data_IF_516912177155
#
_entry.id   IF_516912177155
#
_cell.length_a   1.000
_cell.length_b   1.000
_cell.length_c   1.000
_cell.angle_alpha   90.00
_cell.angle_beta   90.00
_cell.angle_gamma   90.00
#
_symmetry.space_group_name_H-M   'P 1'
#
loop_
_entity.id
_entity.type
_entity.pdbx_description
1 polymer ?
#
# COMPACT_ATOMS: atom_id res chain seq x y z
N UNK A 1 -5.28 3.00 -1.66
CA UNK A 1 -5.10 3.82 -0.20
C UNK A 1 -4.51 2.82 1.02
N UNK A 2 -4.43 1.72 1.01
CA UNK A 2 -3.06 0.84 1.97
C UNK A 2 -1.75 1.11 1.96
N UNK A 3 -1.37 1.39 1.01
CA UNK A 3 0.00 1.70 0.21
C UNK A 3 0.70 3.09 0.99
N UNK A 4 0.13 4.24 0.46
CA UNK A 4 0.02 5.59 1.08
C UNK A 4 0.22 5.37 2.52
N UNK A 5 -0.83 5.06 3.44
CA UNK A 5 -0.98 4.95 4.86
C UNK A 5 0.87 4.32 5.06
N UNK A 6 0.94 2.95 4.64
CA UNK A 6 2.45 2.31 5.22
C UNK A 6 3.29 3.57 5.49
N UNK A 7 3.40 3.92 4.04
CA UNK A 7 4.96 4.84 3.20
C UNK A 7 4.59 5.77 4.54
N UNK A 8 3.25 6.48 4.95
CA UNK A 8 2.67 7.49 5.99
C UNK A 8 3.11 7.04 7.22
N UNK A 9 3.12 5.53 7.85
CA UNK A 9 3.31 5.54 9.04
C UNK A 9 4.65 4.94 9.42
N UNK A 10 5.78 4.45 8.30
CA UNK A 10 6.58 4.72 8.45
C UNK A 10 7.67 5.88 8.41
N UNK A 11 7.06 7.15 7.68
CA UNK A 11 7.97 8.11 7.60
C UNK A 11 7.96 9.17 8.96
N UNK A 12 6.78 9.11 10.17
CA UNK A 12 6.80 9.21 11.38
C UNK A 12 7.23 8.61 12.48
N UNK A 13 7.54 7.35 11.97
CA UNK A 13 8.47 6.51 12.74
C UNK A 13 9.91 6.85 12.64
N UNK A 14 10.52 7.31 10.88
CA UNK A 14 11.46 7.70 10.84
C UNK A 14 12.00 9.02 11.30
N UNK A 15 11.13 9.93 11.77
CA UNK A 15 11.24 11.23 12.15
C UNK A 15 11.37 11.47 13.58
N UNK A 16 10.95 10.64 14.22
CA UNK A 16 11.22 10.42 15.72
C UNK A 16 12.86 9.91 16.03
N UNK A 17 13.23 9.23 15.39
CA UNK A 17 14.66 8.53 15.44
C UNK A 17 15.61 9.55 14.73
N UNK A 18 15.65 10.56 14.43
CA UNK A 18 16.93 11.93 13.61
C UNK A 18 16.66 12.98 15.26
N UNK A 19 15.89 12.54 15.98
CA UNK A 19 15.87 13.84 17.09
C UNK A 19 16.41 13.40 18.24
N UNK A 20 16.82 12.64 18.58
CA UNK A 20 16.97 11.83 19.94
C UNK A 20 18.90 11.60 19.92
N UNK A 21 19.74 12.68 21.11
CA UNK A 21 20.76 12.23 21.42
C UNK A 21 20.94 11.30 21.89
N UNK A 22 21.87 10.08 21.35
CA UNK A 22 22.03 8.58 21.54
C UNK A 22 23.50 8.47 21.73
N UNK A 23 23.91 8.12 22.76
CA UNK A 23 25.55 7.31 22.65
C UNK A 23 25.87 6.31 22.21
N UNK A 24 24.83 5.85 21.53
CA UNK A 24 24.94 4.90 20.03
C UNK A 24 26.47 4.44 19.85
N UNK A 25 27.48 3.41 20.48
CA UNK A 25 28.47 3.16 19.82
C UNK A 25 28.37 1.76 19.20
N UNK A 26 29.43 1.25 18.32
CA UNK A 26 29.34 0.21 17.14
C UNK A 26 28.08 0.09 16.52
N UNK A 27 27.56 -1.17 16.66
CA UNK A 27 26.83 -1.98 16.23
C UNK A 27 25.45 -1.28 16.38
N UNK A 28 24.78 -0.66 17.57
CA UNK A 28 24.09 -0.01 17.56
C UNK A 28 23.55 1.26 16.87
N UNK A 29 24.89 2.23 16.65
CA UNK A 29 24.47 3.24 15.94
C UNK A 29 24.59 2.68 14.17
N UNK A 30 25.34 1.26 13.74
CA UNK A 30 25.10 1.30 12.31
C UNK A 30 23.37 0.77 11.98
N UNK A 31 22.88 0.34 12.60
CA UNK A 31 21.73 -0.04 12.11
C UNK A 31 20.75 1.05 13.11
N UNK A 32 19.30 1.39 12.25
CA UNK A 32 18.32 1.80 12.75
C UNK A 32 17.66 1.43 13.56
N UNK A 33 17.32 0.10 12.90
CA UNK A 33 16.59 -0.71 13.41
C UNK A 33 16.87 -2.27 13.31
N UNK A 34 16.83 -2.80 15.02
CA UNK A 34 17.61 -4.61 14.61
C UNK A 34 16.12 -5.48 14.98
N UNK A 35 15.64 -6.04 14.10
CA UNK A 35 14.25 -6.46 14.38
C UNK A 35 14.69 -7.91 14.39
N UNK A 36 13.85 -8.54 15.75
CA UNK A 36 14.19 -9.81 15.87
C UNK A 36 13.26 -10.83 15.35
N UNK A 37 12.37 -10.90 14.22
CA UNK A 37 11.81 -11.12 13.21
C UNK A 37 12.51 -10.72 11.73
N UNK A 38 12.60 -11.59 11.14
CA UNK A 38 13.99 -11.21 9.64
C UNK A 38 12.45 -10.35 8.76
N UNK A 39 12.89 -9.43 8.26
CA UNK A 39 12.19 -8.94 7.19
C UNK A 39 11.01 -8.62 6.18
N UNK A 40 11.75 -10.26 5.44
CA UNK A 40 10.68 -11.07 4.63
C UNK A 40 9.90 -12.11 4.79
N UNK A 41 9.77 -12.72 6.36
CA UNK A 41 9.49 -13.61 7.41
C UNK A 41 7.98 -14.12 7.17
N UNK A 42 6.57 -12.79 6.69
CA UNK A 42 5.45 -13.31 6.32
C UNK A 42 5.84 -13.41 4.55
N UNK A 43 6.33 -13.44 3.94
CA UNK A 43 6.15 -12.99 2.45
C UNK A 43 5.38 -14.09 1.95
N UNK A 44 6.18 -15.07 1.89
CA UNK A 44 5.51 -16.88 1.47
C UNK A 44 4.42 -17.40 1.94
N UNK A 45 3.88 -16.67 3.03
CA UNK A 45 2.48 -16.68 4.01
C UNK A 45 1.44 -15.60 3.59
N UNK A 46 1.32 -14.77 2.83
CA UNK A 46 0.79 -13.92 2.50
C UNK A 46 -0.77 -14.31 1.29
N UNK A 47 -1.68 -13.84 2.04
CA UNK A 47 -2.75 -14.14 0.93
C UNK A 47 -2.75 -13.82 -0.36
N UNK A 48 -3.03 -14.57 -1.51
CA UNK A 48 -3.21 -13.93 -2.76
C UNK A 48 -4.45 -12.89 -2.99
N UNK A 49 -4.32 -12.11 -3.83
CA UNK A 49 -5.45 -10.88 -3.98
C UNK A 49 -6.44 -11.39 -4.98
N UNK A 50 -7.66 -11.12 -3.94
CA UNK A 50 -9.37 -12.04 -4.68
C UNK A 50 -9.35 -11.39 -5.81
N UNK A 51 -9.64 -12.05 -7.16
CA UNK A 51 -10.43 -11.45 -7.94
C UNK A 51 -12.37 -10.75 -7.91
N UNK A 52 -12.55 -9.75 -7.74
CA UNK A 52 -13.51 -9.65 -7.47
C UNK A 52 -14.84 -10.29 -8.47
N UNK A 53 -16.12 -11.03 -8.04
CA UNK A 53 -16.90 -11.38 -9.23
C UNK A 53 -17.32 -10.43 -10.18
N UNK A 54 -17.32 -10.91 -11.84
CA UNK A 54 -17.61 -9.67 -12.52
C UNK A 54 -18.84 -9.27 -12.75
N UNK A 55 -20.36 -9.73 -11.87
CA UNK A 55 -21.27 -9.05 -11.18
C UNK A 55 -21.20 -8.04 -10.50
N UNK A 56 -20.62 -8.51 -9.11
CA UNK A 56 -20.06 -7.32 -8.13
C UNK A 56 -19.42 -6.12 -8.39
N UNK A 57 -18.49 -5.93 -9.79
CA UNK A 57 -17.60 -5.00 -10.32
C UNK A 57 -18.54 -3.85 -11.51
N UNK A 58 -19.41 -4.89 -12.21
CA UNK A 58 -20.22 -4.40 -13.23
C UNK A 58 -21.54 -3.53 -12.51
N UNK A 59 -21.55 -4.10 -11.07
CA UNK A 59 -23.45 -3.81 -10.76
C UNK A 59 -23.20 -2.29 -10.13
N UNK A 60 -24.80 -1.87 -9.75
CA UNK A 60 -25.16 -0.72 -9.23
C UNK A 60 -24.99 -1.18 -7.80
N UNK A 61 -24.78 -0.13 -7.00
CA UNK A 61 -25.19 -0.82 -5.51
C UNK A 61 -26.98 -0.77 -5.30
N UNK A 62 -27.04 -1.87 -5.65
CA UNK A 62 -28.36 -2.02 -4.76
C UNK A 62 -28.33 -1.87 -3.72
N UNK A 63 -28.51 -1.65 -2.78
CA UNK A 63 -28.83 -1.47 -0.97
C UNK A 63 -28.67 -2.24 -0.50
N UNK A 64 -28.49 -3.33 -0.41
CA UNK A 64 -29.17 -4.88 0.12
C UNK A 64 -27.55 -5.46 1.12
N UNK A 65 -26.57 -5.09 1.01
CA UNK A 65 -25.42 -5.49 2.04
C UNK A 65 -24.56 -4.39 2.45
N UNK A 66 -25.22 -3.42 3.32
CA UNK A 66 -24.96 -2.54 4.17
C UNK A 66 -24.52 -3.40 5.47
N UNK A 67 -23.04 -3.72 5.39
CA UNK A 67 -22.36 -4.36 6.61
C UNK A 67 -22.26 -3.21 7.40
N UNK A 68 -23.27 -2.49 8.54
CA UNK A 68 -23.03 -1.59 9.27
C UNK A 68 -21.85 -1.96 10.25
N UNK A 69 -20.79 -1.99 10.04
CA UNK A 69 -19.62 -2.15 11.41
C UNK A 69 -19.34 -0.45 12.09
N UNK A 70 -19.79 -0.16 12.85
CA UNK A 70 -19.36 0.90 13.95
C UNK A 70 -19.76 1.83 13.77
N UNK A 71 -20.53 2.57 12.75
CA UNK A 71 -21.20 3.68 12.20
C UNK A 71 -19.84 4.67 11.26
N UNK A 72 -19.26 3.62 10.44
CA UNK A 72 -18.54 3.96 8.88
C UNK A 72 -18.82 3.67 8.09
N UNK A 73 -19.28 4.11 6.95
CA UNK A 73 -19.68 3.80 5.79
C UNK A 73 -18.76 3.58 4.80
N UNK A 74 -18.04 2.12 5.10
CA UNK A 74 -16.65 1.91 4.54
C UNK A 74 -17.25 1.51 2.93
N UNK A 75 -17.53 2.31 2.31
CA UNK A 75 -18.04 2.23 0.63
C UNK A 75 -16.48 1.60 0.16
N UNK A 76 -15.96 0.59 0.37
CA UNK A 76 -15.03 0.11 -0.59
C UNK A 76 -15.03 -1.52 -0.95
N UNK A 77 -15.67 -0.89 -2.56
CA UNK A 77 -15.48 -1.64 -3.59
C UNK A 77 -16.43 -0.83 -4.49
N UNK A 78 -15.78 -0.51 -5.13
CA UNK A 78 -16.00 0.36 -6.35
C UNK A 78 -16.96 -0.39 -7.49
N UNK A 79 -18.24 -0.03 -7.33
CA UNK A 79 -19.32 -0.84 -8.42
C UNK A 79 -19.47 0.28 -9.46
N UNK A 80 -18.66 0.14 -10.71
CA UNK A 80 -18.40 0.60 -12.32
C UNK A 80 -19.64 1.90 -12.11
N UNK A 81 -20.97 1.11 -11.93
CA UNK A 81 -22.43 1.81 -12.64
C UNK A 81 -22.64 2.89 -11.25
N UNK A 82 -22.20 2.45 -9.94
CA UNK A 82 -22.76 3.43 -8.68
C UNK A 82 -21.36 5.14 -9.08
N UNK A 83 -20.19 4.30 -9.36
CA UNK A 83 -19.22 5.54 -9.68
C UNK A 83 -19.96 6.40 -10.72
N UNK A 84 -20.20 5.67 -12.21
CA UNK A 84 -20.56 6.38 -13.08
C UNK A 84 -21.86 7.11 -12.97
N UNK A 85 -22.65 6.67 -12.12
CA UNK A 85 -23.93 7.69 -11.91
C UNK A 85 -23.85 9.13 -11.56
N UNK A 86 -22.23 9.01 -10.43
CA UNK A 86 -22.07 10.58 -9.59
C UNK A 86 -21.40 11.46 -11.03
N UNK A 87 -21.58 11.20 -11.83
CA UNK A 87 -20.62 11.70 -13.28
C UNK A 87 -21.09 11.96 -14.68
N UNK A 88 -22.34 10.85 -14.35
CA UNK A 88 -22.65 11.03 -15.76
C UNK A 88 -24.41 11.70 -15.77
N UNK A 89 -25.17 12.63 -16.67
CA UNK A 89 -26.26 12.44 -16.70
C UNK A 89 -26.58 11.37 -16.95
N UNK A 90 -28.10 11.59 -16.90
CA UNK A 90 -29.33 10.51 -16.72
C UNK A 90 -29.33 9.80 -18.37
N UNK A 91 -28.89 10.75 -19.68
CA UNK A 91 -29.13 10.02 -21.07
C UNK A 91 -27.90 8.91 -21.57
N UNK A 92 -26.60 9.82 -20.77
CA UNK A 92 -25.41 9.07 -20.83
C UNK A 92 -25.25 7.85 -20.06
N UNK A 93 -25.99 7.94 -18.73
CA UNK A 93 -25.88 6.80 -17.68
C UNK A 93 -26.72 5.72 -18.44
N UNK A 94 -28.09 5.95 -19.01
CA UNK A 94 -28.62 4.71 -19.19
C UNK A 94 -28.09 3.83 -20.32
N UNK A 95 -27.17 4.95 -21.23
CA UNK A 95 -26.44 4.19 -22.48
C UNK A 95 -25.13 3.48 -21.94
N UNK A 96 -24.51 3.90 -20.65
CA UNK A 96 -23.42 3.02 -20.30
C UNK A 96 -24.11 2.09 -19.51
N UNK A 97 -25.22 2.18 -19.07
CA UNK A 97 -25.51 0.93 -17.86
C UNK A 97 -26.28 -0.30 -19.23
N UNK A 98 -26.73 0.14 -20.49
CA UNK A 98 -27.31 -0.79 -21.42
C UNK A 98 -25.99 -1.62 -21.91
N UNK A 99 -24.79 -0.73 -21.98
CA UNK A 99 -22.98 -1.15 -22.92
C UNK A 99 -22.96 -2.13 -21.39
N UNK A 100 -22.56 -1.90 -19.91
CA UNK A 100 -22.23 -2.70 -18.83
C UNK A 100 -22.78 -4.10 -18.92
N UNK A 101 -24.10 -4.37 -19.04
CA UNK A 101 -25.24 -5.03 -19.33
C UNK A 101 -25.22 -6.51 -20.15
N UNK A 102 -24.57 -5.65 -21.64
CA UNK A 102 -24.38 -6.40 -22.61
C UNK A 102 -22.86 -6.90 -22.39
N UNK A 103 -21.93 -6.01 -21.85
CA UNK A 103 -20.78 -6.77 -21.56
C UNK A 103 -20.28 -7.79 -20.42
N UNK A 104 -21.30 -7.50 -19.24
CA UNK A 104 -21.76 -8.39 -18.24
C UNK A 104 -21.93 -10.02 -18.65
N UNK A 105 -23.18 -9.78 -19.33
CA UNK A 105 -23.57 -11.10 -20.32
C UNK A 105 -22.96 -11.41 -21.59
N UNK A 106 -21.82 -11.09 -21.64
CA UNK A 106 -21.34 -11.70 -23.72
C UNK A 106 -19.59 -11.88 -23.14
N UNK A 107 -19.03 -10.95 -23.24
CA UNK A 107 -17.44 -10.82 -23.70
C UNK A 107 -16.93 -10.64 -22.04
N UNK A 108 -17.64 -10.08 -21.31
CA UNK A 108 -17.23 -10.19 -20.03
C UNK A 108 -17.09 -11.87 -19.49
N UNK A 109 -17.51 -12.13 -19.70
CA UNK A 109 -17.93 -13.94 -18.66
C UNK A 109 -16.48 -14.33 -19.41
N UNK A 110 -16.41 -14.23 -20.59
CA UNK A 110 -15.08 -15.23 -20.93
C UNK A 110 -13.51 -14.46 -20.38
N UNK A 111 -13.53 -12.47 -20.73
CA UNK A 111 -12.19 -12.81 -20.30
C UNK A 111 -12.20 -12.47 -18.59
N UNK A 112 -13.36 -12.54 -17.84
CA UNK A 112 -13.23 -12.89 -16.42
C UNK A 112 -12.75 -14.41 -15.80
N UNK A 113 -13.22 -15.29 -16.93
CA UNK A 113 -12.79 -16.78 -17.04
C UNK A 113 -11.22 -16.49 -17.64
N UNK A 114 -11.23 -15.84 -18.70
CA UNK A 114 -9.36 -16.09 -18.91
C UNK A 114 -8.57 -15.15 -17.61
N UNK A 115 -9.20 -14.15 -17.38
CA UNK A 115 -8.38 -13.86 -16.10
C UNK A 115 -8.10 -14.82 -14.97
N UNK A 116 -9.10 -15.29 -14.54
CA UNK A 116 -8.94 -16.50 -13.26
C UNK A 116 -8.05 -17.63 -13.27
N UNK A 117 -8.23 -18.08 -15.16
CA UNK A 117 -7.12 -18.94 -15.39
C UNK A 117 -5.73 -18.24 -15.36
N UNK A 118 -5.57 -16.95 -15.87
CA UNK A 118 -4.13 -16.38 -15.89
C UNK A 118 -3.92 -16.49 -14.00
N UNK A 119 -4.60 -16.13 -13.11
CA UNK A 119 -4.12 -16.11 -12.03
C UNK A 119 -4.20 -17.27 -11.05
N UNK A 120 -4.44 -18.15 -11.55
CA UNK A 120 -4.39 -19.71 -11.28
C UNK A 120 -3.24 -20.65 -11.64
N UNK A 121 -2.44 -19.53 -12.70
CA UNK A 121 -1.57 -19.99 -12.91
C UNK A 121 -0.13 -19.51 -13.04
N UNK A 122 -0.27 -18.28 -12.13
CA UNK A 122 0.68 -17.77 -11.67
C UNK A 122 0.71 -17.27 -10.67
N UNK A 123 0.74 -18.26 -9.37
CA UNK A 123 0.60 -18.15 -7.98
C UNK A 123 1.74 -17.10 -7.13
N UNK A 124 2.76 -17.40 -7.89
CA UNK A 124 3.70 -16.65 -6.90
C UNK A 124 3.65 -15.27 -7.16
N UNK A 125 2.95 -14.27 -7.79
CA UNK A 125 2.43 -12.82 -8.26
C UNK A 125 1.14 -12.98 -7.93
N UNK A 126 0.67 -11.74 -8.63
CA UNK A 126 -0.58 -11.52 -7.97
C UNK A 126 -1.42 -11.01 -10.01
N UNK A 127 -2.66 -11.08 -10.04
CA UNK A 127 -3.25 -10.90 -11.68
C UNK A 127 -3.02 -9.54 -12.08
N UNK A 128 -2.59 -8.86 -10.68
CA UNK A 128 -2.69 -6.92 -11.66
C UNK A 128 -1.06 -6.86 -11.58
N UNK A 129 -0.46 -7.03 -10.88
CA UNK A 129 1.00 -6.68 -10.77
C UNK A 129 1.91 -6.19 -12.19
N UNK A 130 2.10 -6.76 -13.19
CA UNK A 130 2.50 -6.97 -14.29
C UNK A 130 1.42 -5.80 -15.06
N UNK A 131 0.25 -5.96 -15.08
CA UNK A 131 -0.63 -5.41 -16.22
C UNK A 131 -0.08 -3.98 -15.27
N UNK A 132 -0.47 -3.43 -14.43
CA UNK A 132 -0.11 -2.02 -13.39
C UNK A 132 1.51 -1.47 -13.46
N UNK A 133 2.11 -2.47 -13.35
CA UNK A 133 4.24 -2.23 -13.82
C UNK A 133 3.72 -1.72 -15.31
N UNK A 134 3.37 -2.63 -16.34
CA UNK A 134 3.43 -2.00 -17.61
C UNK A 134 2.93 -0.63 -18.22
N UNK A 135 1.37 -0.42 -17.63
CA UNK A 135 0.83 0.69 -17.84
C UNK A 135 1.64 2.00 -17.25
N UNK A 136 2.51 2.41 -16.27
CA UNK A 136 3.80 2.84 -16.11
C UNK A 136 4.77 3.09 -16.62
N UNK A 137 5.63 2.11 -17.31
CA UNK A 137 6.15 1.70 -18.05
C UNK A 137 6.42 2.11 -19.61
N UNK A 138 5.11 1.56 -20.05
CA UNK A 138 4.95 2.03 -21.20
C UNK A 138 4.34 3.60 -21.59
N UNK A 139 3.72 4.08 -20.73
CA UNK A 139 3.89 5.64 -20.71
C UNK A 139 4.97 6.63 -21.15
N UNK A 140 4.31 7.39 -22.27
CA UNK A 140 5.43 8.22 -22.86
C UNK A 140 5.14 9.70 -22.02
N UNK A 141 4.12 10.20 -21.21
CA UNK A 141 4.29 11.29 -20.46
C UNK A 141 5.53 11.68 -19.22
N UNK A 142 6.11 12.92 -19.57
CA UNK A 142 7.21 12.74 -19.06
C UNK A 142 6.97 12.36 -17.06
N UNK A 143 7.84 12.16 -16.45
CA UNK A 143 7.78 11.63 -15.02
C UNK A 143 7.55 12.91 -14.21
N UNK A 144 8.00 14.16 -14.56
CA UNK A 144 7.56 15.08 -13.62
C UNK A 144 6.63 15.51 -13.41
N UNK A 145 5.67 16.31 -12.83
CA UNK A 145 4.24 16.03 -12.52
C UNK A 145 3.44 14.80 -12.70
N UNK A 146 3.37 14.29 -13.60
CA UNK A 146 2.59 13.47 -14.03
C UNK A 146 2.59 11.86 -13.04
N UNK A 147 3.71 11.55 -12.87
CA UNK A 147 3.95 10.53 -11.95
C UNK A 147 4.49 10.74 -10.63
N UNK A 148 5.75 11.39 -10.39
CA UNK A 148 6.86 11.59 -9.14
C UNK A 148 6.05 12.64 -8.11
N UNK A 149 5.54 11.85 -6.72
CA UNK A 149 5.16 12.73 -6.19
C UNK A 149 5.99 12.91 -5.35
N UNK A 150 6.18 13.75 -4.14
CA UNK A 150 7.23 14.32 -3.03
C UNK A 150 6.29 14.31 -1.88
N UNK A 151 7.45 13.93 -0.72
CA UNK A 151 6.70 13.97 0.43
C UNK A 151 8.12 15.01 0.99
N UNK A 152 7.41 16.22 2.19
CA UNK A 152 8.33 16.69 2.89
C UNK A 152 8.38 16.28 4.19
N UNK A 153 9.70 16.63 4.55
CA UNK A 153 9.93 16.20 6.55
C UNK A 153 9.70 17.47 7.15
N UNK A 154 9.02 17.15 7.99
CA UNK A 154 8.60 18.20 9.45
C UNK A 154 10.19 18.97 9.81
N UNK A 155 10.57 20.34 9.91
CA UNK A 155 11.57 21.00 10.55
C UNK A 155 12.09 19.50 11.68
N UNK A 156 13.19 19.81 11.86
CA UNK A 156 13.78 19.26 13.48
C UNK A 156 13.31 19.86 14.33
N UNK A 157 12.40 19.71 15.48
CA UNK A 157 12.61 20.53 16.57
C UNK A 157 13.76 21.11 17.10
N UNK A 158 14.64 20.81 17.07
CA UNK A 158 16.21 21.36 17.17
C UNK A 158 16.72 22.32 16.00
N UNK A 159 16.16 23.70 15.84
CA UNK A 159 16.86 24.37 15.23
C UNK A 159 18.42 24.44 14.59
N UNK A 160 19.29 24.03 15.61
CA UNK A 160 20.48 23.77 15.19
C UNK A 160 20.66 22.35 14.26
N UNK A 161 20.33 21.62 14.23
CA UNK A 161 19.94 20.47 13.15
C UNK A 161 18.89 20.78 11.80
N UNK A 162 18.48 21.85 11.74
CA UNK A 162 18.13 22.59 10.27
C UNK A 162 18.98 22.96 9.29
N UNK A 163 20.35 23.31 9.98
CA UNK A 163 21.38 23.93 9.08
C UNK A 163 21.39 22.81 7.88
N UNK A 164 21.84 23.65 6.89
CA UNK A 164 21.68 22.43 5.21
C UNK A 164 22.55 21.09 5.73
N UNK A 165 23.66 21.54 5.51
CA UNK A 165 25.14 20.47 5.77
C UNK A 165 24.70 19.90 6.85
N UNK A 166 24.67 19.98 8.02
CA UNK A 166 23.79 18.99 9.21
C UNK A 166 23.35 18.56 9.18
N UNK A 167 21.92 18.62 8.86
CA UNK A 167 20.85 18.12 8.13
C UNK A 167 20.96 17.39 7.36
N UNK A 168 21.50 17.23 6.23
CA UNK A 168 21.95 16.88 4.81
C UNK A 168 22.87 15.54 5.70
N UNK A 169 24.07 15.88 6.06
CA UNK A 169 24.92 14.92 6.53
C UNK A 169 23.62 14.12 7.81
N UNK A 170 22.95 13.97 8.53
CA UNK A 170 21.96 13.35 9.65
C UNK A 170 21.06 12.65 8.65
N UNK A 171 20.40 12.80 7.55
CA UNK A 171 19.69 12.22 6.55
C UNK A 171 20.35 11.20 5.86
N UNK A 172 21.47 11.83 4.90
CA UNK A 172 22.06 10.54 4.37
C UNK A 172 22.69 8.96 5.73
N UNK A 173 23.16 9.61 6.89
CA UNK A 173 23.61 8.53 7.49
C UNK A 173 22.71 7.79 8.04
N UNK A 174 21.01 8.37 8.29
CA UNK A 174 20.08 7.62 8.73
C UNK A 174 19.88 7.09 7.17
N UNK A 175 19.54 7.58 6.05
CA UNK A 175 19.28 6.46 5.07
C UNK A 175 20.28 5.31 4.78
N UNK A 176 21.42 5.40 4.80
CA UNK A 176 22.74 4.51 5.00
C UNK A 176 21.86 3.15 6.13
N UNK A 177 22.05 4.12 7.63
CA UNK A 177 21.73 2.97 8.61
C UNK A 177 20.34 2.16 8.31
N UNK A 178 18.97 2.74 7.28
CA UNK A 178 17.94 1.98 7.12
C UNK A 178 18.36 1.24 6.28
N UNK A 179 18.98 1.33 5.10
CA UNK A 179 19.57 0.66 4.00
C UNK A 179 20.09 -0.97 4.52
N UNK A 180 21.39 -0.14 5.36
CA UNK A 180 21.98 -1.77 5.66
C UNK A 180 21.31 -2.56 6.94
N UNK A 181 20.11 -2.16 7.49
CA UNK A 181 18.96 -2.74 8.41
C UNK A 181 17.97 -3.45 7.56
N UNK A 182 17.62 -2.93 6.03
CA UNK A 182 17.03 -4.08 5.01
C UNK A 182 17.79 -4.77 4.46
N UNK A 183 19.16 -4.63 4.27
CA UNK A 183 19.91 -5.62 3.19
C UNK A 183 20.65 -6.67 4.17
N UNK A 184 20.29 -6.81 5.31
CA UNK A 184 20.80 -7.71 6.48
C UNK A 184 19.13 -8.47 7.01
N UNK A 185 18.33 -8.10 6.46
CA UNK A 185 16.89 -8.73 7.27
C UNK A 185 16.72 -8.22 8.45
N UNK A 186 16.87 -7.17 8.83
CA UNK A 186 16.96 -6.52 10.71
C UNK A 186 16.42 -5.74 10.51
N UNK A 187 15.49 -4.92 9.49
CA UNK A 187 14.57 -4.28 9.56
C UNK A 187 13.20 -5.23 9.98
N UNK A 188 12.58 -4.20 10.73
CA UNK A 188 10.63 -5.22 11.07
C UNK A 188 10.03 -5.10 9.71
N UNK A 189 9.22 -6.01 9.71
CA UNK A 189 8.41 -6.91 8.41
C UNK A 189 7.36 -5.55 8.69
N UNK A 190 6.71 -5.36 7.95
CA UNK A 190 5.56 -3.80 7.68
C UNK A 190 4.56 -5.10 7.90
N UNK A 191 4.16 -4.36 9.12
CA UNK A 191 2.62 -5.21 9.58
C UNK A 191 1.23 -4.56 10.06
N UNK A 192 0.13 -4.37 9.47
CA UNK A 192 -0.59 -3.52 9.63
C UNK A 192 -1.15 -4.27 11.13
N UNK A 193 -0.93 -3.49 12.16
CA UNK A 193 -1.90 -3.85 13.43
C UNK A 193 -2.99 -3.19 13.41
N UNK A 194 -4.38 -4.14 13.72
CA UNK A 194 -5.35 -3.64 14.02
C UNK A 194 -5.66 -3.02 15.59
N UNK A 195 -5.35 -3.61 16.31
CA UNK A 195 -4.85 -3.78 18.14
C UNK A 195 -3.09 -3.74 18.10
N UNK A 196 -2.23 -2.37 18.40
CA UNK A 196 -0.70 -2.43 18.58
C UNK A 196 -0.56 -2.87 19.59
N UNK A 197 -1.32 -2.61 21.26
CA UNK A 197 -1.03 -3.31 22.23
C UNK A 197 -1.36 -4.87 22.31
N UNK A 198 -2.19 -5.63 21.58
CA UNK A 198 -1.98 -7.00 21.52
C UNK A 198 -0.74 -7.69 20.74
N UNK A 199 -0.87 -6.95 19.84
CA UNK A 199 -0.06 -7.90 18.47
C UNK A 199 1.40 -7.13 18.25
N UNK A 200 1.46 -6.15 18.65
CA UNK A 200 3.18 -5.27 18.57
C UNK A 200 3.67 -5.38 19.59
N UNK A 201 3.88 -6.55 20.01
CA UNK A 201 4.21 -6.71 21.73
C UNK A 201 5.62 -7.49 21.52
N UNK A 202 6.62 -7.18 22.54
CA UNK A 202 7.61 -8.29 22.33
C UNK A 202 7.38 -10.28 22.58
N UNK A 203 6.09 -10.59 22.99
CA UNK A 203 5.46 -11.49 23.36
C UNK A 203 5.60 -12.07 21.84
N UNK A 204 4.54 -11.43 21.16
CA UNK A 204 4.25 -12.04 19.49
C UNK A 204 5.50 -11.78 19.13
N UNK A 205 6.20 -11.01 18.80
CA UNK A 205 7.75 -11.26 18.38
C UNK A 205 8.09 -12.21 18.55
N UNK A 206 8.93 -12.89 19.80
CA UNK A 206 9.31 -13.79 19.95
C UNK A 206 8.68 -15.34 19.89
N UNK A 207 7.48 -15.40 19.57
CA UNK A 207 6.56 -16.31 19.06
C UNK A 207 6.59 -16.61 17.93
N UNK A 208 6.37 -15.63 16.98
CA UNK A 208 6.83 -15.37 15.66
C UNK A 208 8.35 -15.37 15.27
N UNK A 209 9.23 -15.59 15.64
CA UNK A 209 10.34 -15.36 15.32
C UNK A 209 10.64 -16.61 14.61
#
# INVERSE_FOLDING_TARGET
NAWIGCIYYRFKKFQSFVCSRSSLAGDDYQFLQRSVIPTYHFQKSLRRLPIPKLSDTCNRCESSSYVELKGVKFVFLFRFLASAKVVLNDAVYSRTEGTVRSFEQTEGQELQKALIDYDRNHKDTSYISEPWFDMYLRSRLPCPVNFNPFMMYAPDPDARFNHQLSRATNFAISFARFRRALDNNMLAPEVFHLNPKKSDTKLFRNVCK
#
